data_IF_295011052853
#
_entry.id   IF_295011052853
#
_cell.length_a   1.000
_cell.length_b   1.000
_cell.length_c   1.000
_cell.angle_alpha   90.00
_cell.angle_beta   90.00
_cell.angle_gamma   90.00
#
_symmetry.space_group_name_H-M   'P 1'
#
loop_
_entity.id
_entity.type
_entity.pdbx_description
1 polymer ?
#
# COMPACT_ATOMS: atom_id res chain seq x y z
N UNK A 1 -28.98 -7.67 -7.80
CA UNK A 1 -27.89 -6.56 -7.12
C UNK A 1 -26.31 -6.65 -8.18
N UNK A 2 -27.03 -5.35 -9.06
CA UNK A 2 -25.35 -5.77 -10.01
C UNK A 2 -24.24 -5.58 -9.23
N UNK A 3 -23.25 -6.42 -9.23
CA UNK A 3 -22.25 -6.16 -8.61
C UNK A 3 -21.72 -5.27 -9.81
N UNK A 4 -21.06 -3.87 -8.84
CA UNK A 4 -20.49 -2.97 -9.82
C UNK A 4 -18.94 -3.87 -10.44
N UNK A 5 -19.20 -3.03 -12.02
CA UNK A 5 -18.12 -3.31 -13.11
C UNK A 5 -17.15 -2.93 -12.64
N UNK A 6 -16.59 -3.26 -11.67
CA UNK A 6 -15.07 -2.84 -11.38
C UNK A 6 -13.61 -4.01 -11.69
N UNK A 7 -12.67 -2.73 -12.67
CA UNK A 7 -11.66 -3.62 -13.02
C UNK A 7 -10.66 -3.25 -12.25
N UNK A 8 -9.72 -4.22 -12.27
CA UNK A 8 -8.51 -4.06 -11.84
C UNK A 8 -7.83 -4.38 -12.66
N UNK A 9 -6.57 -3.05 -12.27
CA UNK A 9 -4.85 -2.47 -13.14
C UNK A 9 -4.09 -3.06 -12.83
N UNK A 10 -3.04 -2.79 -13.51
CA UNK A 10 -1.29 -2.44 -13.04
C UNK A 10 -1.35 -0.98 -13.31
N UNK A 11 -0.94 -0.19 -12.04
CA UNK A 11 -0.40 1.14 -11.87
C UNK A 11 0.58 0.77 -12.67
N UNK A 12 0.66 2.07 -14.10
CA UNK A 12 2.14 2.56 -14.44
C UNK A 12 2.14 3.98 -13.94
N UNK A 13 3.92 4.29 -14.18
CA UNK A 13 4.78 5.48 -13.80
C UNK A 13 3.06 7.05 -14.30
N UNK A 14 2.48 7.08 -15.29
CA UNK A 14 1.34 7.83 -15.20
C UNK A 14 0.48 7.80 -14.28
N UNK A 15 0.54 7.01 -13.26
CA UNK A 15 -0.28 6.67 -11.82
C UNK A 15 -0.06 7.24 -11.23
N UNK A 16 1.20 7.79 -11.09
CA UNK A 16 2.44 8.18 -9.71
C UNK A 16 1.02 9.05 -8.72
N UNK A 17 0.73 10.18 -9.43
CA UNK A 17 0.13 11.80 -8.77
C UNK A 17 -1.52 10.75 -8.25
N UNK A 18 -2.17 10.05 -8.93
CA UNK A 18 -3.18 9.10 -7.96
C UNK A 18 -2.64 8.12 -6.89
N UNK A 19 -2.00 7.79 -6.76
CA UNK A 19 -1.30 6.56 -6.08
C UNK A 19 -0.58 8.02 -4.98
N UNK A 20 0.04 9.00 -4.95
CA UNK A 20 0.17 9.67 -4.03
C UNK A 20 -1.27 10.48 -3.17
N UNK A 21 -2.07 11.08 -4.26
CA UNK A 21 -3.47 11.13 -3.57
C UNK A 21 -4.08 10.62 -2.65
N UNK A 22 -4.26 9.06 -2.62
CA UNK A 22 -4.72 7.92 -2.46
C UNK A 22 -3.62 7.42 -0.83
N UNK A 23 -2.50 8.05 -0.62
CA UNK A 23 -1.59 7.77 0.24
C UNK A 23 -1.62 9.18 1.38
N UNK A 24 -1.69 10.17 1.09
CA UNK A 24 -2.38 11.36 1.35
C UNK A 24 -3.71 11.69 2.25
N UNK A 25 -4.63 10.82 1.40
CA UNK A 25 -5.95 10.32 1.94
C UNK A 25 -5.75 9.69 3.06
N UNK A 26 -5.30 8.25 3.01
CA UNK A 26 -5.08 7.53 3.66
C UNK A 26 -4.43 7.98 5.43
N UNK A 27 -3.62 8.61 4.98
CA UNK A 27 -2.91 9.09 6.35
C UNK A 27 -3.97 9.86 6.97
N UNK A 28 -4.57 10.82 6.12
CA UNK A 28 -5.12 11.73 6.97
C UNK A 28 -6.56 11.16 7.85
N UNK A 29 -6.95 10.26 7.24
CA UNK A 29 -7.81 9.17 7.84
C UNK A 29 -7.24 8.56 8.90
N UNK A 30 -6.52 8.29 9.18
CA UNK A 30 -5.77 7.33 10.33
C UNK A 30 -4.80 8.16 11.53
N UNK A 31 -4.88 9.43 11.16
CA UNK A 31 -3.97 10.18 12.22
C UNK A 31 -4.23 11.73 11.59
N UNK A 32 -4.02 13.15 12.78
CA UNK A 32 -4.37 14.29 12.46
C UNK A 32 -3.03 14.64 11.39
N UNK A 33 -2.86 14.90 10.21
CA UNK A 33 -1.95 15.36 9.23
C UNK A 33 -2.54 16.96 9.15
N UNK A 34 -1.22 18.21 9.27
CA UNK A 34 -1.36 19.27 9.09
C UNK A 34 -1.92 19.49 7.47
N UNK A 35 -2.32 20.69 7.35
CA UNK A 35 -2.73 20.98 5.67
C UNK A 35 -0.95 21.20 4.88
N UNK A 36 -0.21 22.00 5.88
CA UNK A 36 1.31 21.94 5.35
C UNK A 36 2.18 20.54 4.73
N UNK A 37 2.06 19.71 5.68
CA UNK A 37 2.61 18.38 5.58
C UNK A 37 2.10 17.76 4.48
N UNK A 38 0.31 17.93 4.22
CA UNK A 38 -0.29 17.09 2.96
C UNK A 38 0.12 17.82 1.70
N UNK A 39 0.40 19.21 1.58
CA UNK A 39 0.79 19.91 0.85
C UNK A 39 2.60 19.20 0.61
N UNK A 40 3.04 19.52 1.32
CA UNK A 40 4.64 18.76 1.01
C UNK A 40 4.65 17.37 0.51
N UNK A 41 3.84 16.37 1.14
CA UNK A 41 3.68 15.28 -0.02
C UNK A 41 2.85 15.12 -0.76
N UNK A 42 2.26 15.67 -1.00
CA UNK A 42 1.61 16.26 -2.54
C UNK A 42 2.59 16.40 -3.84
N UNK A 43 3.24 17.21 -3.33
CA UNK A 43 4.47 17.85 -3.77
C UNK A 43 5.79 16.89 -4.32
N UNK A 44 5.97 15.97 -3.31
CA UNK A 44 6.85 14.88 -3.39
C UNK A 44 6.98 13.54 -3.90
N UNK A 45 5.91 13.42 -3.34
CA UNK A 45 5.13 11.64 -3.61
C UNK A 45 5.14 11.20 -4.70
N UNK A 46 4.70 12.45 -6.03
CA UNK A 46 4.47 12.00 -7.38
C UNK A 46 5.71 11.60 -8.01
N UNK A 47 6.79 12.52 -7.94
CA UNK A 47 7.88 11.97 -8.88
C UNK A 47 8.78 10.91 -8.15
N UNK A 48 8.78 10.96 -6.95
CA UNK A 48 9.37 9.13 -6.39
C UNK A 48 8.52 8.36 -6.50
N UNK A 49 6.99 8.14 -6.71
CA UNK A 49 6.54 6.99 -6.73
C UNK A 49 6.75 6.91 -8.39
N UNK A 50 6.79 7.89 -9.37
CA UNK A 50 6.86 7.64 -10.32
C UNK A 50 8.37 7.04 -10.91
N UNK A 51 9.18 7.44 -10.14
CA UNK A 51 10.76 6.69 -10.26
C UNK A 51 10.88 4.80 -9.54
N UNK A 52 10.20 5.11 -8.75
CA UNK A 52 10.08 3.47 -7.96
C UNK A 52 9.09 2.79 -9.05
N UNK A 53 8.29 2.80 -9.71
CA UNK A 53 7.50 2.18 -10.66
C UNK A 53 8.30 2.16 -11.85
N UNK A 54 9.13 2.98 -12.59
CA UNK A 54 10.14 3.02 -13.53
C UNK A 54 11.28 2.00 -13.33
N UNK A 55 11.81 1.70 -12.17
CA UNK A 55 12.74 1.11 -11.71
C UNK A 55 12.35 -0.07 -11.03
N UNK A 56 10.82 -0.23 -11.42
CA UNK A 56 10.66 -2.23 -10.22
C UNK A 56 10.76 -2.12 -9.01
N UNK A 57 11.48 -0.92 -8.08
CA UNK A 57 11.04 -0.96 -6.81
C UNK A 57 9.62 -0.64 -6.53
N UNK A 58 8.51 -0.26 -7.08
CA UNK A 58 7.30 -0.29 -7.09
C UNK A 58 6.56 -1.13 -7.48
N UNK A 59 5.31 -1.56 -6.93
CA UNK A 59 4.36 -2.75 -7.65
C UNK A 59 3.05 -2.11 -7.78
N UNK A 60 2.12 -1.55 -7.88
CA UNK A 60 1.12 -1.26 -7.58
C UNK A 60 -0.17 -1.77 -8.56
N UNK A 61 -1.48 -1.83 -8.19
CA UNK A 61 -2.60 -2.18 -8.96
C UNK A 61 -3.68 -0.97 -8.45
N UNK A 62 -4.83 -0.72 -8.86
CA UNK A 62 -5.83 0.48 -9.12
C UNK A 62 -7.07 -0.14 -9.37
N UNK A 63 -7.96 0.02 -8.64
CA UNK A 63 -9.49 -0.23 -9.17
C UNK A 63 -10.31 0.76 -9.63
N UNK A 64 -10.62 0.77 -11.19
CA UNK A 64 -11.09 1.75 -11.55
C UNK A 64 -12.98 1.11 -11.86
N UNK A 65 -13.76 1.97 -11.57
CA UNK A 65 -15.23 1.81 -12.17
C UNK A 65 -15.30 1.97 -13.16
N UNK A 66 -16.86 1.60 -13.78
CA UNK A 66 -17.36 1.50 -14.74
C UNK A 66 -16.98 3.23 -15.41
N UNK A 67 -16.99 4.14 -14.76
CA UNK A 67 -17.30 5.67 -15.19
C UNK A 67 -15.86 5.64 -15.96
N UNK A 68 -14.30 5.34 -15.36
CA UNK A 68 -13.32 5.18 -15.58
C UNK A 68 -12.31 5.80 -14.19
N UNK A 69 -13.04 6.15 -13.07
CA UNK A 69 -12.68 6.31 -12.33
C UNK A 69 -11.76 5.82 -11.04
N UNK A 70 -10.83 5.80 -10.89
CA UNK A 70 -9.78 5.00 -9.72
C UNK A 70 -10.47 5.65 -8.33
N UNK A 71 -11.32 4.36 -7.77
CA UNK A 71 -11.83 4.12 -6.93
C UNK A 71 -10.95 3.16 -5.42
N UNK A 72 -9.44 3.16 -5.33
CA UNK A 72 -8.71 2.10 -4.69
C UNK A 72 -7.37 1.87 -5.38
N UNK A 73 -6.52 1.33 -4.76
CA UNK A 73 -5.77 1.27 -5.02
C UNK A 73 -4.27 0.49 -3.52
N UNK A 74 -3.61 -0.29 -4.21
CA UNK A 74 -2.59 -1.46 -3.40
C UNK A 74 -1.04 -1.34 -4.00
N UNK A 75 -0.32 -1.19 -3.50
CA UNK A 75 0.67 -1.58 -3.85
C UNK A 75 1.98 -2.26 -2.95
N UNK A 76 3.26 -2.66 -3.14
CA UNK A 76 4.31 -3.11 -2.79
C UNK A 76 5.67 -2.62 -3.03
N UNK A 77 6.06 -2.45 -2.18
CA UNK A 77 7.87 -2.16 -2.06
C UNK A 77 8.42 -3.27 -1.85
N UNK A 78 9.52 -3.13 -2.81
CA UNK A 78 10.38 -4.49 -2.85
C UNK A 78 12.15 -3.88 -2.44
N UNK A 79 12.27 -4.33 -1.00
CA UNK A 79 13.22 -4.61 -0.24
C UNK A 79 14.27 -5.53 -0.35
N UNK A 80 15.69 -5.01 -0.48
CA UNK A 80 16.54 -5.86 -0.75
C UNK A 80 16.99 -6.29 0.69
N UNK A 81 16.91 -7.85 1.13
CA UNK A 81 17.44 -8.32 2.52
C UNK A 81 19.11 -8.80 2.64
N UNK A 82 19.76 -9.30 3.00
CA UNK A 82 20.39 -9.95 3.29
C UNK A 82 19.70 -11.61 3.33
N UNK A 83 19.95 -12.52 2.90
CA UNK A 83 19.86 -13.88 3.25
C UNK A 83 19.80 -14.47 4.41
N UNK A 84 18.76 -15.08 4.77
CA UNK A 84 18.34 -15.74 6.32
C UNK A 84 18.60 -16.92 5.83
N UNK A 85 18.46 -17.54 7.13
CA UNK A 85 18.50 -19.60 7.52
C UNK A 85 16.95 -19.84 7.41
N UNK A 86 16.17 -18.91 7.14
CA UNK A 86 14.51 -19.31 6.72
C UNK A 86 14.36 -18.89 5.23
N UNK A 87 14.95 -18.03 4.82
CA UNK A 87 14.82 -17.80 3.27
C UNK A 87 16.36 -17.29 2.58
N UNK A 88 16.66 -17.84 1.48
CA UNK A 88 17.65 -17.35 0.59
C UNK A 88 17.25 -16.29 -0.50
N UNK A 89 16.25 -16.17 -0.28
CA UNK A 89 15.87 -15.27 -1.46
C UNK A 89 16.01 -13.34 -0.74
N UNK A 90 16.73 -12.53 -1.39
CA UNK A 90 17.39 -11.36 -0.75
C UNK A 90 16.45 -10.39 -0.66
N UNK A 91 14.89 -11.09 -0.82
CA UNK A 91 14.12 -9.81 -0.99
C UNK A 91 12.60 -9.93 -0.04
N UNK A 92 12.01 -8.39 0.35
CA UNK A 92 10.93 -9.01 1.08
C UNK A 92 10.19 -7.40 0.17
N UNK A 93 8.56 -7.98 -0.10
CA UNK A 93 7.48 -7.09 -0.05
C UNK A 93 6.96 -6.73 0.82
N UNK A 94 7.39 -5.64 0.92
CA UNK A 94 5.97 -4.61 1.67
C UNK A 94 5.09 -3.54 0.97
N UNK A 95 4.19 -4.13 1.82
CA UNK A 95 3.20 -3.92 1.27
C UNK A 95 2.47 -2.41 1.82
N UNK A 96 2.37 -1.30 0.74
CA UNK A 96 2.09 -0.26 1.20
C UNK A 96 0.82 0.36 0.37
N UNK A 97 -0.22 1.21 0.76
CA UNK A 97 -1.11 2.60 0.30
C UNK A 97 -2.10 1.48 -0.16
N UNK A 98 -2.86 0.83 0.72
CA UNK A 98 -4.07 0.07 0.45
C UNK A 98 -5.16 0.79 1.01
N UNK A 99 -5.39 1.68 0.04
CA UNK A 99 -7.15 2.60 -0.10
C UNK A 99 -8.05 2.06 -0.70
N UNK A 100 -9.10 2.53 -0.24
CA UNK A 100 -10.45 2.33 -1.13
C UNK A 100 -11.38 3.36 -0.53
N UNK A 101 -11.85 3.96 -1.84
CA UNK A 101 -12.65 5.84 -1.08
C UNK A 101 -13.77 4.78 -0.14
N UNK A 102 -14.16 6.36 0.39
CA UNK A 102 -15.17 5.78 1.77
C UNK A 102 -16.50 5.44 1.42
N UNK A 103 -16.96 5.29 0.12
CA UNK A 103 -18.26 5.68 -0.44
C UNK A 103 -18.16 4.03 -0.81
N UNK A 104 -17.05 3.31 -1.32
CA UNK A 104 -16.79 2.00 -2.17
C UNK A 104 -16.50 0.98 -0.87
N UNK A 105 -16.08 1.22 0.21
CA UNK A 105 -16.17 0.40 1.99
C UNK A 105 -16.78 -0.74 1.38
N UNK A 106 -16.37 -1.83 2.20
CA UNK A 106 -17.66 -2.91 2.72
C UNK A 106 -17.66 -3.91 1.32
N UNK A 107 -17.55 -3.67 0.28
CA UNK A 107 -17.44 -4.57 -0.83
C UNK A 107 -16.81 -5.42 -0.98
N UNK A 108 -15.60 -6.05 0.03
CA UNK A 108 -14.46 -6.73 -0.31
C UNK A 108 -12.90 -6.42 -1.50
N UNK A 109 -13.18 -5.31 -1.62
CA UNK A 109 -12.39 -4.50 -2.39
C UNK A 109 -11.04 -4.47 -1.91
N UNK A 110 -10.98 -4.21 -0.79
CA UNK A 110 -9.27 -4.41 0.20
C UNK A 110 -8.97 -5.78 -0.35
N UNK A 111 -9.58 -6.80 0.42
CA UNK A 111 -9.22 -8.08 -0.40
C UNK A 111 -9.01 -8.20 -1.19
N UNK A 112 -9.62 -8.12 -2.29
CA UNK A 112 -9.71 -8.12 -3.71
C UNK A 112 -7.99 -7.81 -4.30
N UNK A 113 -8.14 -6.56 -3.75
CA UNK A 113 -6.86 -5.67 -4.03
C UNK A 113 -5.47 -6.54 -3.55
N UNK A 114 -6.02 -7.36 -2.30
CA UNK A 114 -4.51 -7.57 -1.50
C UNK A 114 -4.21 -9.56 -1.62
N UNK A 115 -4.90 -9.67 -2.53
CA UNK A 115 -5.14 -11.26 -2.87
C UNK A 115 -4.49 -10.77 -4.62
N UNK A 116 -5.05 -10.09 -5.44
CA UNK A 116 -4.03 -9.87 -6.96
C UNK A 116 -3.21 -9.41 -6.10
N UNK A 117 -2.68 -8.85 -5.47
CA UNK A 117 -1.15 -8.12 -5.14
C UNK A 117 -0.19 -9.61 -4.85
N UNK A 118 -0.60 -10.18 -3.74
CA UNK A 118 -0.24 -11.22 -3.01
C UNK A 118 -0.08 -12.69 -4.03
N UNK A 119 -0.70 -12.43 -4.36
CA UNK A 119 -0.47 -13.82 -6.50
C UNK A 119 0.18 -13.08 -6.96
N UNK A 120 0.71 -12.13 -7.36
CA UNK A 120 1.78 -11.55 -7.95
C UNK A 120 3.07 -11.74 -7.45
N UNK A 121 3.21 -11.24 -6.25
CA UNK A 121 4.13 -11.23 -5.55
C UNK A 121 4.70 -13.27 -4.74
N UNK A 122 4.13 -13.97 -5.23
CA UNK A 122 3.99 -15.58 -5.19
C UNK A 122 5.23 -15.99 -6.39
N UNK A 123 4.31 -15.55 -7.97
CA UNK A 123 4.71 -15.45 -9.34
C UNK A 123 6.16 -14.74 -9.35
N UNK A 124 6.13 -13.71 -8.65
CA UNK A 124 7.88 -13.37 -8.29
C UNK A 124 9.27 -14.24 -7.70
N UNK A 125 8.40 -15.09 -6.57
CA UNK A 125 9.31 -16.48 -6.04
C UNK A 125 9.87 -15.44 -4.64
N UNK A 126 9.10 -14.34 -4.15
CA UNK A 126 9.10 -13.43 -3.20
C UNK A 126 8.07 -14.69 -1.98
N UNK A 127 9.10 -14.63 -0.88
CA UNK A 127 8.62 -15.89 0.23
C UNK A 127 8.20 -14.97 1.46
N UNK A 128 8.31 -13.33 1.34
CA UNK A 128 8.30 -12.78 2.77
C UNK A 128 7.63 -11.46 2.31
N UNK A 129 6.07 -11.04 2.87
CA UNK A 129 5.28 -10.57 2.65
C UNK A 129 5.10 -9.49 3.81
N UNK A 130 5.08 -8.22 3.94
CA UNK A 130 5.20 -7.53 5.09
C UNK A 130 4.57 -6.03 5.11
N UNK A 131 3.61 -5.80 6.41
CA UNK A 131 3.13 -4.33 6.11
C UNK A 131 2.67 -4.11 7.72
N UNK A 132 2.35 -2.88 7.68
CA UNK A 132 2.08 -2.03 8.82
C UNK A 132 0.54 -1.95 9.31
N UNK A 133 0.03 -2.90 9.78
CA UNK A 133 -1.51 -2.74 9.98
C UNK A 133 -2.13 -1.82 10.67
N UNK A 134 -2.73 -0.76 10.06
CA UNK A 134 -3.69 0.03 11.01
C UNK A 134 -4.61 -0.96 12.11
N UNK A 135 -5.20 -0.22 12.95
CA UNK A 135 -6.33 -0.69 13.55
C UNK A 135 -7.62 -1.13 12.84
N UNK A 136 -8.17 -0.86 11.70
CA UNK A 136 -9.06 -1.11 10.98
C UNK A 136 -8.65 -2.00 10.40
N UNK A 137 -7.70 -1.91 9.80
CA UNK A 137 -7.26 -3.11 8.16
C UNK A 137 -6.48 -4.37 8.79
N UNK A 138 -6.02 -4.57 10.25
CA UNK A 138 -5.62 -5.48 11.26
C UNK A 138 -6.89 -6.77 10.89
N UNK A 139 -8.45 -6.78 11.20
CA UNK A 139 -8.79 -7.53 10.43
C UNK A 139 -8.95 -8.71 9.55
N UNK A 140 -8.87 -7.86 8.13
CA UNK A 140 -8.48 -8.19 6.60
C UNK A 140 -7.22 -8.75 6.63
N UNK A 141 -6.08 -8.65 7.39
CA UNK A 141 -4.87 -8.67 7.29
C UNK A 141 -4.73 -10.61 7.98
N UNK A 142 -5.37 -10.55 8.96
CA UNK A 142 -5.05 -11.25 9.62
C UNK A 142 -5.82 -13.19 8.68
N UNK A 143 -7.07 -12.28 8.55
CA UNK A 143 -7.72 -13.32 7.41
C UNK A 143 -6.99 -14.11 6.64
N UNK A 144 -6.35 -13.17 5.72
CA UNK A 144 -5.10 -13.42 4.48
C UNK A 144 -3.74 -13.78 5.23
N UNK A 145 -3.72 -14.69 6.71
CA UNK A 145 -2.71 -15.32 7.34
C UNK A 145 -1.28 -14.32 7.58
N UNK A 146 -1.36 -13.07 7.45
CA UNK A 146 -0.45 -12.13 8.36
C UNK A 146 -0.83 -12.52 9.69
N UNK A 147 0.57 -12.47 10.60
CA UNK A 147 0.80 -12.56 11.95
C UNK A 147 1.68 -11.52 12.15
N UNK A 148 1.82 -11.08 13.69
CA UNK A 148 2.71 -10.08 14.34
C UNK A 148 4.12 -10.57 14.46
N UNK A 149 4.76 -9.68 14.33
CA UNK A 149 6.57 -10.20 14.83
C UNK A 149 7.03 -9.71 15.26
N UNK A 150 8.25 -10.13 15.69
CA UNK A 150 9.09 -9.06 17.01
C UNK A 150 9.92 -8.03 16.38
N UNK A 151 9.44 -7.60 15.15
CA UNK A 151 9.99 -6.50 15.24
C UNK A 151 9.69 -4.98 15.83
N UNK A 152 10.88 -4.46 16.28
CA UNK A 152 11.14 -3.32 16.84
C UNK A 152 11.76 -1.81 16.83
N UNK A 153 11.06 -0.50 16.20
CA UNK A 153 11.10 0.93 16.15
C UNK A 153 11.38 1.37 17.14
N UNK A 154 12.37 2.07 16.65
CA UNK A 154 12.76 3.13 17.76
C UNK A 154 12.53 4.76 16.52
N UNK A 155 12.09 5.41 16.89
CA UNK A 155 11.81 6.95 16.50
C UNK A 155 13.15 7.63 16.86
N UNK A 156 13.93 8.28 16.45
CA UNK A 156 15.01 9.39 16.22
C UNK A 156 14.53 10.67 17.03
N UNK A 157 13.12 11.15 15.96
CA UNK A 157 12.82 12.37 16.48
C UNK A 157 12.17 12.68 17.64
N UNK A 158 13.02 13.69 18.37
CA UNK A 158 11.98 13.47 19.68
C UNK A 158 10.12 14.10 19.62
N UNK A 159 9.10 13.42 20.18
CA UNK A 159 7.75 14.13 19.89
C UNK A 159 7.86 15.13 20.93
N UNK A 160 7.41 15.92 20.21
CA UNK A 160 7.55 17.43 20.87
C UNK A 160 6.14 17.48 21.51
N UNK A 161 5.27 15.99 21.77
CA UNK A 161 4.12 15.79 22.32
C UNK A 161 4.24 14.92 24.11
N UNK A 162 6.16 14.99 24.43
CA UNK A 162 6.37 13.72 25.64
C UNK A 162 6.54 14.87 26.64
N UNK A 163 6.24 16.00 26.72
CA UNK A 163 5.89 16.97 27.58
C UNK A 163 5.11 17.08 28.67
#
# INVERSE_FOLDING_TARGET
>A
MDTPNIATRRATPDDAHIIAEQRVAMFAETRPVSAEIQTDLRSMLPDQLRNMLETGQYAGWLLQNADGAIIGGAGVMLRRLLPRVETQIPCEALVVNVYVAPEHRSHGLARHLMETLLAWVREQGIERVALHASSMGRPLYETLGFAPTSEMVLNLKADPAAE
#
